data_IF_264575531155
#
_entry.id   IF_264575531155
#
_cell.length_a   1.000
_cell.length_b   1.000
_cell.length_c   1.000
_cell.angle_alpha   90.00
_cell.angle_beta   90.00
_cell.angle_gamma   90.00
#
_symmetry.space_group_name_H-M   'P 1'
#
loop_
_entity.id
_entity.type
_entity.pdbx_description
1 polymer ?
#
# COMPACT_ATOMS: atom_id res chain seq x y z
N UNK A 1 -17.50 61.63 -10.74
CA UNK A 1 -17.01 60.78 -9.26
C UNK A 1 -18.16 59.65 -10.25
N UNK A 2 -17.65 58.03 -11.00
CA UNK A 2 -17.88 57.41 -11.61
C UNK A 2 -17.90 56.08 -10.48
N UNK A 3 -18.68 55.61 -9.87
CA UNK A 3 -18.71 54.54 -8.85
C UNK A 3 -18.14 53.63 -9.80
N UNK A 4 -17.39 52.55 -9.30
CA UNK A 4 -16.40 51.21 -9.63
C UNK A 4 -18.04 50.51 -9.52
N UNK A 5 -17.94 49.70 -10.77
CA UNK A 5 -19.18 48.95 -11.36
C UNK A 5 -18.29 47.50 -10.85
N UNK A 6 -18.08 47.63 -9.74
CA UNK A 6 -17.74 45.86 -9.21
C UNK A 6 -18.46 44.85 -9.52
N UNK A 7 -18.34 44.56 -10.49
CA UNK A 7 -19.49 43.25 -10.93
C UNK A 7 -19.50 42.21 -9.58
N UNK A 8 -20.66 41.74 -9.33
CA UNK A 8 -20.68 40.73 -8.11
C UNK A 8 -19.56 39.90 -8.17
N UNK A 9 -19.34 39.78 -6.61
CA UNK A 9 -18.17 38.90 -5.73
C UNK A 9 -18.79 37.30 -5.86
N UNK A 10 -17.43 36.80 -6.59
CA UNK A 10 -17.38 35.38 -7.27
C UNK A 10 -16.43 34.69 -6.17
N UNK A 11 -17.12 33.74 -5.87
CA UNK A 11 -16.41 32.49 -5.28
C UNK A 11 -16.10 30.70 -6.01
N UNK A 12 -14.90 31.16 -6.27
CA UNK A 12 -14.25 29.98 -7.54
C UNK A 12 -14.51 28.52 -6.19
N UNK A 13 -14.80 27.00 -6.70
CA UNK A 13 -14.81 25.83 -6.13
C UNK A 13 -12.99 25.80 -5.84
N UNK A 14 -12.77 25.53 -4.57
CA UNK A 14 -11.36 25.13 -4.19
C UNK A 14 -11.26 24.14 -4.48
N UNK A 15 -9.69 23.68 -5.42
CA UNK A 15 -9.43 22.70 -5.30
C UNK A 15 -8.54 22.39 -4.15
N UNK A 16 -8.64 20.83 -3.75
CA UNK A 16 -7.87 20.42 -2.41
C UNK A 16 -6.22 21.14 -2.99
N UNK A 17 -5.41 21.26 -1.72
CA UNK A 17 -4.07 21.17 -1.58
C UNK A 17 -3.39 21.27 -0.29
N UNK A 18 -2.53 20.55 -0.60
CA UNK A 18 -1.65 20.44 0.33
C UNK A 18 -1.03 21.62 1.08
N UNK A 19 -1.57 21.64 2.52
CA UNK A 19 -0.61 22.83 3.23
C UNK A 19 0.97 22.34 3.53
N UNK A 20 1.81 23.38 4.16
CA UNK A 20 3.06 23.19 4.42
C UNK A 20 3.42 21.97 5.44
N UNK A 21 2.44 21.62 6.19
CA UNK A 21 2.43 21.26 7.40
C UNK A 21 2.02 19.63 7.31
N UNK A 22 1.76 19.43 5.77
CA UNK A 22 0.88 18.03 5.68
C UNK A 22 1.70 17.09 5.19
N UNK A 23 1.57 15.69 5.87
CA UNK A 23 2.69 14.77 4.95
C UNK A 23 1.79 14.15 3.93
N UNK A 24 1.87 13.97 2.39
CA UNK A 24 1.26 12.79 1.65
C UNK A 24 2.11 11.70 2.04
N UNK A 25 1.44 10.60 1.53
CA UNK A 25 1.82 9.10 1.74
C UNK A 25 1.34 8.23 0.46
N UNK A 26 1.83 7.99 -0.09
CA UNK A 26 1.41 6.93 -1.26
C UNK A 26 2.10 6.12 -0.80
N UNK A 27 0.96 5.03 -0.87
CA UNK A 27 0.93 3.25 -0.75
C UNK A 27 1.00 2.46 -1.78
N UNK A 28 1.68 2.67 -2.69
CA UNK A 28 2.39 1.16 -3.30
C UNK A 28 1.90 -0.51 -3.29
N UNK A 29 0.99 -0.72 -3.67
CA UNK A 29 1.38 -2.16 -3.09
C UNK A 29 2.10 -2.97 -3.80
N UNK A 30 3.57 -4.15 -3.74
CA UNK A 30 4.00 -4.58 -4.63
C UNK A 30 3.32 -5.41 -5.91
N UNK A 31 4.58 -5.16 -6.90
CA UNK A 31 3.75 -5.82 -7.83
C UNK A 31 3.55 -7.64 -8.15
N UNK A 32 2.82 -8.10 -9.03
CA UNK A 32 2.66 -9.36 -9.24
C UNK A 32 3.95 -10.52 -8.46
N UNK A 33 3.83 -10.85 -7.83
CA UNK A 33 5.13 -11.97 -7.06
C UNK A 33 4.78 -13.41 -7.56
N UNK A 34 6.26 -14.08 -7.83
CA UNK A 34 5.81 -15.36 -8.85
C UNK A 34 4.70 -16.65 -7.52
N UNK A 35 4.39 -17.53 -8.50
CA UNK A 35 3.24 -18.02 -7.96
C UNK A 35 3.17 -19.07 -7.21
N UNK A 36 2.84 -19.68 -6.24
CA UNK A 36 2.73 -20.80 -5.27
C UNK A 36 2.74 -21.77 -5.83
N UNK A 37 3.36 -22.69 -6.06
CA UNK A 37 3.72 -24.44 -6.65
C UNK A 37 3.54 -25.34 -5.61
N UNK A 38 2.18 -25.98 -5.45
CA UNK A 38 2.03 -27.03 -4.62
C UNK A 38 3.46 -27.86 -4.25
N UNK A 39 4.06 -27.92 -2.83
CA UNK A 39 5.27 -28.57 -2.66
C UNK A 39 6.53 -27.90 -2.89
N UNK A 40 6.48 -26.72 -3.31
CA UNK A 40 7.46 -25.73 -3.74
C UNK A 40 7.09 -24.50 -2.28
N UNK A 41 7.20 -24.55 -1.14
CA UNK A 41 7.01 -23.12 -0.49
C UNK A 41 8.25 -22.47 -0.97
N UNK A 42 7.34 -20.55 -0.51
CA UNK A 42 7.97 -19.92 -0.80
C UNK A 42 9.10 -19.74 0.43
N UNK A 43 10.15 -18.99 -0.12
CA UNK A 43 11.33 -18.74 1.10
C UNK A 43 10.92 -18.03 1.58
N UNK A 44 11.49 -18.02 3.13
CA UNK A 44 10.90 -17.75 4.44
C UNK A 44 11.92 -16.63 4.84
N UNK A 45 11.59 -15.03 4.60
CA UNK A 45 12.44 -14.26 6.00
C UNK A 45 11.98 -13.91 7.15
N UNK A 46 11.96 -14.07 8.00
CA UNK A 46 11.43 -14.09 9.78
C UNK A 46 10.03 -14.43 9.70
N UNK A 47 10.19 -15.70 9.30
CA UNK A 47 9.09 -16.68 9.76
C UNK A 47 7.67 -16.32 7.94
N UNK A 48 7.93 -15.42 7.34
CA UNK A 48 7.11 -14.84 6.30
C UNK A 48 7.67 -15.25 5.31
N UNK A 49 6.48 -15.78 4.23
CA UNK A 49 6.72 -15.94 2.92
C UNK A 49 7.17 -14.33 1.70
N UNK A 50 8.69 -15.03 1.07
CA UNK A 50 9.26 -13.74 0.63
C UNK A 50 9.72 -14.75 -0.65
N UNK A 51 8.94 -14.86 -1.37
CA UNK A 51 8.45 -15.09 -3.01
C UNK A 51 9.13 -13.14 -3.79
N UNK A 52 9.73 -13.39 -4.93
CA UNK A 52 10.54 -12.26 -5.76
C UNK A 52 9.17 -11.88 -6.51
N UNK A 53 9.05 -10.88 -7.75
CA UNK A 53 8.90 -10.30 -8.13
C UNK A 53 8.58 -11.57 -9.19
N UNK A 54 7.41 -11.46 -9.80
CA UNK A 54 7.19 -12.64 -11.61
C UNK A 54 7.53 -11.68 -12.52
N UNK A 55 7.62 -12.05 -13.72
CA UNK A 55 7.59 -11.02 -15.09
C UNK A 55 7.03 -10.05 -15.32
N UNK A 56 5.65 -10.30 -15.14
CA UNK A 56 4.14 -8.87 -15.09
C UNK A 56 5.01 -8.19 -13.90
N UNK A 57 5.24 -8.56 -12.86
CA UNK A 57 5.81 -7.66 -11.27
C UNK A 57 6.70 -7.31 -11.37
N UNK A 58 7.85 -7.27 -12.79
CA UNK A 58 8.89 -6.29 -12.97
C UNK A 58 8.11 -5.18 -13.58
N UNK A 59 7.56 -5.71 -14.46
CA UNK A 59 6.87 -4.80 -15.96
C UNK A 59 5.77 -3.95 -15.13
N UNK A 60 4.85 -4.12 -14.02
CA UNK A 60 4.15 -3.39 -13.25
C UNK A 60 4.99 -2.53 -12.78
N UNK A 61 6.27 -2.83 -12.15
CA UNK A 61 7.12 -1.70 -11.18
C UNK A 61 7.98 -0.72 -12.13
N UNK A 62 8.15 -1.13 -13.16
CA UNK A 62 8.61 -0.32 -14.56
C UNK A 62 7.19 1.10 -14.71
N UNK A 63 6.29 0.27 -14.94
CA UNK A 63 5.25 1.71 -15.37
C UNK A 63 4.79 2.21 -14.33
N UNK A 64 4.79 2.00 -12.94
CA UNK A 64 4.67 2.41 -11.74
C UNK A 64 6.04 3.60 -11.19
N UNK A 65 6.94 3.56 -11.78
CA UNK A 65 8.11 4.17 -11.64
C UNK A 65 8.16 5.32 -12.53
N UNK A 66 7.74 5.17 -13.73
CA UNK A 66 7.51 5.68 -14.87
C UNK A 66 6.20 7.14 -14.62
N UNK A 67 5.03 5.93 -14.10
CA UNK A 67 4.05 7.34 -13.36
C UNK A 67 4.36 8.24 -12.46
N UNK A 68 5.16 7.79 -11.09
CA UNK A 68 5.54 8.21 -9.95
C UNK A 68 7.12 8.77 -10.13
N UNK A 69 7.60 8.95 -11.19
CA UNK A 69 8.40 9.80 -11.23
C UNK A 69 8.50 11.41 -11.84
N UNK A 70 7.45 11.06 -11.77
CA UNK A 70 6.93 13.34 -11.99
C UNK A 70 6.19 13.67 -11.14
N UNK A 71 6.20 12.88 -9.89
CA UNK A 71 5.94 13.27 -8.54
C UNK A 71 7.16 13.90 -7.85
N UNK A 72 6.88 15.20 -6.61
CA UNK A 72 8.18 15.27 -6.00
C UNK A 72 8.66 14.54 -4.75
N UNK A 73 8.72 13.68 -5.12
CA UNK A 73 8.44 12.68 -4.00
C UNK A 73 10.30 12.60 -3.41
N UNK A 74 10.40 12.73 -2.18
CA UNK A 74 11.29 13.07 -1.00
C UNK A 74 12.18 11.61 -0.30
N UNK A 75 11.14 10.21 -0.10
CA UNK A 75 11.20 9.83 0.46
C UNK A 75 10.97 8.29 -0.16
N UNK A 76 11.86 7.35 0.14
CA UNK A 76 10.66 5.88 -0.50
C UNK A 76 11.28 5.09 1.19
N UNK A 77 10.07 4.45 1.11
CA UNK A 77 10.45 3.06 2.17
C UNK A 77 9.48 1.86 1.69
N UNK A 78 10.51 0.63 2.11
CA UNK A 78 10.50 -0.79 1.81
C UNK A 78 10.04 -1.34 2.40
N UNK A 79 9.40 -2.63 2.99
CA UNK A 79 9.69 -3.66 3.67
C UNK A 79 10.85 -4.29 3.60
N UNK A 80 11.16 -5.19 4.71
CA UNK A 80 12.22 -5.88 4.27
C UNK A 80 12.18 -7.34 3.57
N UNK A 81 11.08 -7.17 3.05
CA UNK A 81 10.84 -8.34 1.81
C UNK A 81 11.45 -7.88 0.27
N UNK A 82 11.73 -8.84 -0.45
CA UNK A 82 11.91 -8.36 -1.75
C UNK A 82 11.41 -8.06 -2.73
N UNK A 83 9.96 -8.54 -2.99
CA UNK A 83 9.17 -8.01 -3.46
C UNK A 83 8.46 -6.56 -3.46
N UNK A 84 8.72 -5.68 -2.39
CA UNK A 84 8.86 -4.63 -1.85
C UNK A 84 9.67 -3.85 -2.45
N UNK A 85 10.97 -4.21 -2.28
CA UNK A 85 12.23 -3.69 -2.11
C UNK A 85 12.19 -3.50 -4.18
N UNK A 86 12.12 -4.85 -4.89
CA UNK A 86 11.79 -5.20 -5.99
C UNK A 86 11.25 -4.14 -7.05
N UNK A 87 9.85 -3.67 -6.41
CA UNK A 87 9.06 -3.17 -6.78
C UNK A 87 9.27 -1.36 -6.95
N UNK A 88 9.91 -1.06 -5.82
CA UNK A 88 10.49 0.04 -5.74
C UNK A 88 11.54 1.06 -6.34
N UNK A 89 12.72 -0.36 -6.52
CA UNK A 89 14.11 -0.37 -7.45
C UNK A 89 14.03 0.28 -8.39
N UNK A 90 13.19 0.22 -9.49
CA UNK A 90 13.04 1.32 -10.55
C UNK A 90 13.13 2.71 -10.15
N UNK A 91 11.90 3.02 -9.43
CA UNK A 91 11.52 4.49 -9.10
C UNK A 91 12.56 5.40 -8.21
N UNK A 92 13.23 4.18 -6.85
CA UNK A 92 14.31 4.63 -6.37
C UNK A 92 15.73 5.12 -7.61
N UNK A 93 15.70 4.54 -8.25
CA UNK A 93 16.64 4.44 -9.58
C UNK A 93 16.71 5.81 -10.53
N UNK A 94 15.01 6.21 -10.85
CA UNK A 94 14.86 7.59 -11.60
C UNK A 94 15.07 8.49 -10.51
N UNK A 95 14.87 8.28 -9.26
CA UNK A 95 14.34 9.89 -8.45
C UNK A 95 16.65 9.63 -7.94
N UNK A 96 16.70 9.04 -7.72
CA UNK A 96 18.17 9.00 -6.90
C UNK A 96 18.01 8.70 -6.01
N UNK A 97 16.92 8.08 -5.38
CA UNK A 97 16.55 7.85 -4.10
C UNK A 97 16.76 6.26 -3.20
N UNK A 98 17.40 6.05 -2.52
CA UNK A 98 17.44 4.68 -1.69
C UNK A 98 16.58 4.56 -0.88
N UNK A 99 15.73 3.38 -0.97
CA UNK A 99 14.61 3.29 -0.13
C UNK A 99 15.03 2.65 1.15
N UNK A 100 14.36 3.25 2.07
CA UNK A 100 14.79 2.72 3.59
C UNK A 100 13.62 1.65 3.82
N UNK A 101 14.08 0.99 5.03
CA UNK A 101 13.45 -0.40 5.14
C UNK A 101 12.82 -0.28 6.71
N UNK A 102 11.27 -0.61 6.06
CA UNK A 102 10.36 -0.43 7.46
C UNK A 102 10.16 -1.50 7.90
N UNK A 103 10.25 -2.53 8.77
CA UNK A 103 9.78 -3.91 9.07
C UNK A 103 8.33 -4.02 9.22
N UNK A 104 7.71 -2.73 10.24
CA UNK A 104 6.35 -2.56 10.70
C UNK A 104 5.16 -2.73 9.69
N UNK A 105 5.86 -1.83 8.40
CA UNK A 105 4.98 -2.07 7.20
C UNK A 105 4.83 -3.64 6.03
N UNK A 106 5.51 -4.67 6.76
CA UNK A 106 5.62 -5.61 6.00
C UNK A 106 3.89 -6.43 6.37
N UNK A 107 3.54 -7.34 5.46
CA UNK A 107 2.64 -7.98 5.38
C UNK A 107 2.10 -8.59 6.55
N UNK A 108 0.71 -9.11 6.77
CA UNK A 108 0.42 -9.66 7.71
C UNK A 108 0.83 -10.94 8.40
N UNK A 109 1.31 -11.91 9.19
CA UNK A 109 1.65 -13.04 9.78
C UNK A 109 0.83 -13.90 9.54
N UNK A 110 0.88 -14.70 8.72
CA UNK A 110 -0.39 -15.93 8.24
C UNK A 110 -0.53 -17.43 9.48
N UNK A 111 1.13 -16.96 9.96
CA UNK A 111 0.87 -18.51 10.88
C UNK A 111 1.34 -19.65 10.27
N UNK A 112 0.23 -21.02 10.55
CA UNK A 112 0.68 -21.97 9.58
C UNK A 112 -0.07 -22.00 8.06
N UNK A 113 -0.42 -20.85 7.38
CA UNK A 113 -0.88 -20.66 6.02
C UNK A 113 0.62 -19.63 5.37
N UNK A 114 1.92 -19.67 6.17
CA UNK A 114 2.69 -19.13 4.97
C UNK A 114 3.35 -19.75 4.30
N UNK A 115 4.56 -19.39 3.88
CA UNK A 115 5.17 -19.98 2.31
C UNK A 115 4.57 -20.36 0.97
N UNK A 116 2.94 -19.12 1.08
CA UNK A 116 2.24 -19.67 0.10
C UNK A 116 0.80 -20.33 -0.05
N UNK A 117 0.54 -21.21 1.03
CA UNK A 117 -0.31 -21.90 1.85
C UNK A 117 -1.80 -20.94 1.76
N UNK A 118 -1.74 -19.60 2.36
CA UNK A 118 -3.00 -18.50 1.72
C UNK A 118 -3.42 -18.94 0.39
N UNK A 119 -2.75 -18.73 -0.77
CA UNK A 119 -3.47 -18.47 -2.48
C UNK A 119 -3.85 -20.12 -2.12
N UNK A 120 -3.54 -21.16 -1.99
CA UNK A 120 -3.81 -22.70 -2.16
C UNK A 120 -5.41 -22.40 -1.10
N UNK A 121 -5.51 -21.99 -0.08
CA UNK A 121 -6.42 -22.55 0.75
C UNK A 121 -7.86 -21.26 -0.38
N UNK A 122 -7.40 -20.08 -0.47
CA UNK A 122 -8.20 -19.38 -1.16
C UNK A 122 -8.73 -20.13 -2.25
N UNK A 123 -8.09 -20.74 -3.37
CA UNK A 123 -8.27 -21.55 -4.51
C UNK A 123 -9.41 -22.22 -4.29
N UNK A 124 -9.27 -22.97 -2.83
CA UNK A 124 -9.54 -24.39 -2.98
C UNK A 124 -11.03 -24.03 -2.11
N UNK A 125 -11.38 -22.72 -2.29
CA UNK A 125 -12.69 -22.35 -1.23
C UNK A 125 -12.47 -22.80 0.41
N UNK A 126 -10.95 -22.97 0.87
CA UNK A 126 -10.95 -23.90 2.55
C UNK A 126 -11.97 -23.35 3.58
N UNK A 127 -12.55 -24.18 4.18
CA UNK A 127 -13.70 -23.58 5.03
C UNK A 127 -13.05 -22.23 6.41
N UNK A 128 -11.92 -22.51 6.56
CA UNK A 128 -11.25 -21.31 7.81
C UNK A 128 -10.79 -20.04 6.51
N UNK A 129 -10.52 -19.90 5.55
CA UNK A 129 -10.77 -19.49 4.83
C UNK A 129 -12.20 -18.50 4.07
N UNK A 130 -13.17 -19.02 4.28
CA UNK A 130 -14.25 -19.08 3.87
C UNK A 130 -14.79 -18.19 5.33
N UNK A 131 -14.60 -18.82 6.26
CA UNK A 131 -14.46 -18.19 7.82
C UNK A 131 -13.59 -16.68 8.28
N UNK A 132 -12.53 -16.86 7.62
CA UNK A 132 -12.03 -15.23 7.93
C UNK A 132 -12.44 -14.35 7.14
N UNK A 133 -13.14 -14.74 5.92
CA UNK A 133 -13.75 -13.57 4.88
C UNK A 133 -14.85 -13.15 5.85
N UNK A 134 -15.48 -14.16 6.05
CA UNK A 134 -17.16 -13.90 6.88
C UNK A 134 -16.85 -13.05 8.04
N UNK A 135 -15.84 -13.14 8.92
CA UNK A 135 -15.50 -12.48 10.35
C UNK A 135 -14.94 -11.25 10.28
N UNK A 136 -13.77 -11.61 9.22
CA UNK A 136 -13.13 -10.19 8.76
C UNK A 136 -11.83 -10.32 9.34
N UNK A 137 -11.56 -11.11 10.23
CA UNK A 137 -10.51 -11.82 11.40
C UNK A 137 -9.40 -12.57 10.23
N UNK A 138 -8.02 -12.07 10.85
CA UNK A 138 -6.94 -13.05 10.56
C UNK A 138 -6.35 -13.83 10.86
N UNK A 139 -6.95 -14.07 12.72
CA UNK A 139 -5.72 -14.83 13.49
C UNK A 139 -7.30 -15.85 13.55
N UNK A 140 -8.13 -16.05 12.67
CA UNK A 140 -9.13 -17.61 12.13
C UNK A 140 -8.08 -18.33 12.00
N UNK A 141 -6.61 -17.87 10.91
CA UNK A 141 -5.36 -18.80 10.62
C UNK A 141 -4.87 -19.18 11.70
N UNK A 142 -5.02 -20.17 12.24
CA UNK A 142 -4.37 -20.89 13.46
C UNK A 142 -2.77 -20.12 13.10
N UNK A 143 -2.35 -19.12 14.30
CA UNK A 143 -0.91 -18.76 14.13
C UNK A 143 -0.84 -17.62 13.80
N UNK A 144 -1.60 -17.20 12.85
CA UNK A 144 -1.83 -15.38 12.40
C UNK A 144 -2.05 -14.73 13.10
N UNK A 145 -1.02 -13.10 12.58
CA UNK A 145 -1.57 -11.95 13.73
C UNK A 145 -2.73 -11.51 13.53
N UNK A 146 -3.27 -11.21 14.70
CA UNK A 146 -5.01 -10.59 14.89
C UNK A 146 -4.80 -9.22 14.31
N UNK A 147 -6.33 -8.70 13.35
CA UNK A 147 -6.48 -7.70 13.06
C UNK A 147 -5.62 -6.48 14.06
N UNK A 148 -5.66 -6.70 15.17
CA UNK A 148 -5.31 -5.61 16.44
C UNK A 148 -3.38 -5.25 16.25
N UNK A 149 -2.80 -6.89 16.41
CA UNK A 149 -1.19 -6.68 16.44
C UNK A 149 -1.43 -6.06 15.35
N UNK A 150 -1.61 -6.54 13.80
CA UNK A 150 -1.18 -6.11 12.65
C UNK A 150 -1.10 -4.45 12.52
N UNK A 151 -2.81 -4.19 12.01
CA UNK A 151 -3.15 -3.08 12.25
C UNK A 151 -2.70 -1.77 13.19
N UNK A 152 -2.17 -2.29 14.71
CA UNK A 152 -1.46 -1.41 15.50
C UNK A 152 0.48 -1.52 15.04
N UNK A 153 1.04 -2.35 14.58
CA UNK A 153 1.93 -2.14 14.46
C UNK A 153 2.48 -1.44 12.69
N UNK A 154 1.40 -1.28 11.99
CA UNK A 154 1.32 -0.60 10.51
C UNK A 154 0.89 0.66 11.13
N UNK A 155 0.36 1.28 11.50
CA UNK A 155 -0.46 2.31 12.22
C UNK A 155 0.82 3.24 12.98
N UNK A 156 1.48 2.73 13.69
CA UNK A 156 2.92 3.01 14.63
C UNK A 156 3.61 3.28 13.85
N UNK A 157 4.13 2.46 13.17
CA UNK A 157 5.40 2.37 11.86
C UNK A 157 4.72 3.80 11.38
N UNK A 158 3.66 3.77 10.25
CA UNK A 158 3.19 5.60 9.47
C UNK A 158 3.45 6.42 10.25
N UNK A 159 2.81 6.51 11.40
CA UNK A 159 2.94 7.55 12.36
C UNK A 159 3.97 7.74 12.91
N UNK A 160 5.45 7.00 12.95
CA UNK A 160 6.78 7.95 12.96
C UNK A 160 7.18 8.28 11.53
N UNK A 161 7.14 7.39 10.41
CA UNK A 161 7.32 7.56 9.76
C UNK A 161 6.97 9.52 8.62
N UNK A 162 5.52 9.91 8.90
CA UNK A 162 5.57 10.77 8.66
C UNK A 162 5.92 12.16 9.77
N UNK A 163 5.93 12.08 11.15
CA UNK A 163 6.84 12.53 11.46
C UNK A 163 7.61 13.10 11.63
N UNK A 164 8.99 12.55 10.53
CA UNK A 164 9.57 13.27 10.01
C UNK A 164 10.15 13.63 8.69
N UNK A 165 8.71 13.31 8.01
CA UNK A 165 8.20 14.27 6.79
C UNK A 165 7.69 15.17 7.06
N UNK A 166 7.50 16.14 7.77
CA UNK A 166 6.36 17.36 7.26
C UNK A 166 6.63 18.23 6.14
N UNK A 167 5.39 18.47 5.72
CA UNK A 167 5.45 18.82 4.31
C UNK A 167 5.56 18.12 3.03
N UNK A 168 6.29 17.12 3.23
CA UNK A 168 6.49 15.96 2.00
C UNK A 168 5.79 15.10 1.23
N UNK A 169 6.06 14.98 0.46
CA UNK A 169 5.31 13.24 -0.74
C UNK A 169 6.22 12.57 -0.24
N UNK A 170 5.96 11.04 0.44
CA UNK A 170 6.60 9.77 0.41
C UNK A 170 5.84 9.39 -0.08
N UNK A 171 6.61 7.45 -0.80
CA UNK A 171 6.03 6.63 -1.24
C UNK A 171 6.45 4.64 -0.30
N UNK A 172 5.95 4.48 0.52
CA UNK A 172 5.33 3.28 1.13
C UNK A 172 5.70 2.35 -0.30
N UNK A 173 6.37 1.47 -0.39
CA UNK A 173 5.96 -0.29 -0.91
C UNK A 173 5.35 -1.00 0.03
N UNK A 174 4.60 -1.30 -0.19
CA UNK A 174 3.88 -2.52 0.84
C UNK A 174 3.10 -3.41 0.42
N UNK A 175 1.66 -3.62 1.02
CA UNK A 175 1.10 -4.87 1.05
C UNK A 175 0.05 -5.23 0.41
N UNK A 176 -0.94 -5.74 0.60
CA UNK A 176 -2.22 -5.38 0.43
C UNK A 176 -3.12 -5.42 1.78
N UNK A 177 -2.63 -6.38 2.68
CA UNK A 177 -3.46 -6.48 3.85
C UNK A 177 -3.00 -5.18 4.41
N UNK A 178 -1.43 -4.57 4.43
CA UNK A 178 -1.26 -3.46 4.74
C UNK A 178 -2.55 -2.21 4.80
N UNK A 179 -2.47 -1.70 3.29
CA UNK A 179 -3.11 -1.02 2.53
C UNK A 179 -4.39 -1.23 3.03
N UNK A 180 -5.00 -2.49 3.02
CA UNK A 180 -6.58 -2.34 3.79
C UNK A 180 -6.76 -1.93 5.33
N UNK A 181 -5.68 -2.54 6.21
CA UNK A 181 -6.04 -2.00 7.53
C UNK A 181 -5.77 -0.79 7.68
N UNK A 182 -4.53 -0.61 6.86
CA UNK A 182 -4.63 1.41 7.19
C UNK A 182 -5.79 2.03 6.95
N UNK A 183 -6.01 1.86 6.01
CA UNK A 183 -7.54 2.70 5.07
C UNK A 183 -8.48 2.26 5.87
N UNK A 184 -8.90 1.24 6.85
CA UNK A 184 -9.77 0.83 7.45
C UNK A 184 -10.06 1.61 8.58
N UNK A 185 -9.05 1.51 9.21
CA UNK A 185 -8.34 2.27 10.57
C UNK A 185 -8.70 4.01 9.75
N UNK A 186 -8.18 4.42 9.42
CA UNK A 186 -8.67 5.65 8.79
C UNK A 186 -9.89 5.81 8.39
N UNK A 187 -10.38 5.33 7.97
CA UNK A 187 -11.81 5.29 7.49
C UNK A 187 -12.55 4.94 8.70
N UNK A 188 -12.55 4.64 9.89
CA UNK A 188 -12.83 3.74 10.97
C UNK A 188 -14.58 2.92 10.28
N UNK A 189 -13.83 1.69 9.61
CA UNK A 189 -14.65 1.15 9.21
C UNK A 189 -14.29 -0.30 9.64
N UNK A 190 -15.30 -1.03 8.82
CA UNK A 190 -15.17 -2.98 9.09
C UNK A 190 -13.66 -2.80 8.30
N UNK A 191 -13.09 -4.01 9.07
CA UNK A 191 -11.42 -4.50 8.68
C UNK A 191 -11.29 -4.96 7.17
N UNK A 192 -12.47 -5.65 6.63
CA UNK A 192 -12.11 -5.55 5.00
C UNK A 192 -12.71 -4.74 4.12
N UNK A 193 -13.12 -3.83 4.59
CA UNK A 193 -13.67 -2.71 3.95
C UNK A 193 -12.93 -2.00 2.37
N UNK A 194 -11.50 -1.90 2.93
CA UNK A 194 -10.47 -1.74 1.65
C UNK A 194 -9.89 -2.88 1.40
N UNK A 195 -10.22 -4.33 1.50
CA UNK A 195 -9.61 -5.29 0.68
C UNK A 195 -9.21 -5.24 -0.73
N UNK A 196 -8.24 -5.91 -0.73
CA UNK A 196 -7.90 -6.57 -2.50
C UNK A 196 -7.11 -5.06 -3.68
N UNK A 197 -6.79 -4.36 -3.01
CA UNK A 197 -6.03 -3.25 -3.60
C UNK A 197 -5.03 -4.75 -4.74
N UNK A 198 -4.75 -4.27 -5.84
CA UNK A 198 -4.27 -4.52 -7.03
C UNK A 198 -2.98 -4.35 -7.29
N UNK A 199 -2.13 -5.43 -7.33
CA UNK A 199 -0.67 -4.99 -7.55
C UNK A 199 -0.33 -3.64 -8.33
N UNK A 200 0.58 -3.20 -7.88
CA UNK A 200 1.15 -2.19 -8.51
C UNK A 200 0.33 -1.00 -8.31
N UNK A 201 -0.75 -0.97 -7.80
CA UNK A 201 -2.05 0.91 -7.38
C UNK A 201 -1.67 1.05 -6.55
N UNK A 202 -1.53 2.59 -6.58
CA UNK A 202 -1.78 3.27 -5.59
C UNK A 202 -2.54 3.87 -4.91
N UNK A 203 -2.73 3.69 -3.55
CA UNK A 203 -3.07 4.35 -2.87
C UNK A 203 -2.80 5.70 -2.05
N UNK A 204 -3.24 7.06 -2.17
CA UNK A 204 -2.81 8.13 -1.28
C UNK A 204 -3.70 8.29 0.65
N UNK A 205 -2.78 8.85 0.60
CA UNK A 205 -3.11 9.56 2.43
C UNK A 205 -2.30 10.53 2.46
N UNK A 206 -3.32 11.50 3.49
CA UNK A 206 -2.65 12.48 4.19
C UNK A 206 -2.51 12.53 5.25
N UNK A 207 -1.58 12.95 6.17
CA UNK A 207 -1.63 13.40 7.69
C UNK A 207 -1.34 14.79 7.70
N UNK A 208 -2.67 15.27 8.38
CA UNK A 208 -2.28 16.61 8.58
C UNK A 208 -3.07 17.36 10.01
N UNK A 209 -2.60 17.93 10.38
CA UNK A 209 -2.79 18.75 12.12
C UNK A 209 -3.43 17.67 13.00
N UNK A 210 -2.87 16.28 12.87
CA UNK A 210 -2.93 14.96 14.24
C UNK A 210 -4.39 14.22 13.61
N UNK A 211 -4.49 14.09 11.62
CA UNK A 211 -5.71 13.50 11.73
C UNK A 211 -4.86 13.06 10.42
N UNK A 212 -5.51 12.10 9.82
CA UNK A 212 -5.42 11.03 8.82
C UNK A 212 -6.81 11.24 7.75
N UNK A 213 -6.54 11.55 6.35
CA UNK A 213 -7.40 11.72 5.24
C UNK A 213 -7.08 11.03 4.34
N UNK A 214 -8.09 9.91 3.54
CA UNK A 214 -8.10 9.04 2.64
C UNK A 214 -8.02 9.89 1.13
N UNK A 215 -7.52 9.69 0.12
CA UNK A 215 -7.27 10.78 -1.26
C UNK A 215 -7.80 9.57 -1.99
N UNK A 216 -7.26 8.16 -2.13
CA UNK A 216 -7.27 7.43 -3.20
C UNK A 216 -7.29 6.07 -3.03
N UNK A 217 -8.17 5.39 -3.46
CA UNK A 217 -7.73 3.59 -2.98
C UNK A 217 -7.81 3.11 -4.24
N UNK A 218 -6.48 1.88 -4.56
CA UNK A 218 -6.56 1.24 -6.05
C UNK A 218 -6.66 1.93 -6.87
N UNK A 219 -5.88 2.98 -7.47
CA UNK A 219 -5.60 3.57 -8.90
C UNK A 219 -4.60 3.28 -9.48
N UNK A 220 -5.07 2.17 -10.19
CA UNK A 220 -4.25 0.98 -11.14
C UNK A 220 -4.25 1.85 -12.66
N UNK A 221 -4.98 2.84 -12.67
CA UNK A 221 -4.99 3.13 -14.24
C UNK A 221 -3.88 3.22 -14.98
N UNK A 222 -2.53 3.65 -14.49
CA UNK A 222 -0.89 3.56 -15.43
C UNK A 222 -0.84 2.04 -15.41
N UNK A 223 -1.47 0.92 -15.04
CA UNK A 223 -1.17 -0.49 -15.18
C UNK A 223 -2.35 -1.19 -16.73
N UNK A 224 -2.59 -0.36 -17.34
CA UNK A 224 -3.57 -0.18 -18.40
C UNK A 224 -3.33 -1.84 -19.52
N UNK A 225 -2.08 -1.41 -19.84
CA UNK A 225 -1.33 -2.33 -20.55
C UNK A 225 -0.93 -4.00 -19.92
N UNK A 226 -0.58 -3.59 -18.82
CA UNK A 226 -0.23 -4.99 -18.05
C UNK A 226 -1.72 -5.48 -17.58
N UNK A 227 -2.71 -4.97 -17.22
CA UNK A 227 -4.14 -5.58 -16.98
C UNK A 227 -4.43 -6.46 -17.94
N UNK A 228 -4.50 -6.24 -19.39
CA UNK A 228 -5.25 -7.00 -20.19
C UNK A 228 -4.63 -7.77 -21.21
N UNK A 229 -3.14 -8.01 -20.63
CA UNK A 229 -2.15 -8.43 -21.85
C UNK A 229 -1.61 -9.82 -20.96
N UNK A 230 -2.32 -10.11 -19.60
CA UNK A 230 -1.71 -11.26 -18.68
C UNK A 230 -2.50 -12.41 -18.63
#
# INVERSE_FOLDING_TARGET
MTKDDEGPEQFAQQRWQRTPDSTEVILLRHGASQPFVPGEPFPLIEGQGDPPLSAIGESQAEASAVRLSQEPITALYATNMQRTQQTLAPLGAALNIDAAIERDLREIGLGEWEGGLLRKKAAENHPIYQQMLKEQRWDVIPGAESNEEFGGRCMDALNQIVRRHPGELIVCGVHGGVIGSLLAQIAQSRPFAFGGADNCSISQIVWSAGEWAIRRFNDSSHLFEQLHHG
#
